data_IF_566767990811
#
_entry.id   IF_566767990811
#
_cell.length_a   1.000
_cell.length_b   1.000
_cell.length_c   1.000
_cell.angle_alpha   90.00
_cell.angle_beta   90.00
_cell.angle_gamma   90.00
#
_symmetry.space_group_name_H-M   'P 1'
#
loop_
_entity.id
_entity.type
_entity.pdbx_description
1 polymer ?
#
# COMPACT_ATOMS: atom_id res chain seq x y z
N UNK A 1 -21.75 -40.14 8.62
CA UNK A 1 -20.51 -39.57 8.68
C UNK A 1 -20.19 -38.60 7.13
N UNK A 2 -21.04 -38.36 6.44
CA UNK A 2 -20.86 -37.72 4.97
C UNK A 2 -21.82 -36.66 5.12
N UNK A 3 -22.82 -36.29 5.94
CA UNK A 3 -23.52 -35.53 5.98
C UNK A 3 -22.35 -33.48 6.86
N UNK A 4 -22.06 -34.22 8.03
CA UNK A 4 -20.87 -33.38 8.91
C UNK A 4 -19.90 -32.77 7.82
N UNK A 5 -19.16 -33.29 6.97
CA UNK A 5 -18.26 -33.09 6.40
C UNK A 5 -18.26 -31.65 5.25
N UNK A 6 -19.71 -32.14 4.39
CA UNK A 6 -20.51 -31.26 3.29
C UNK A 6 -20.61 -29.53 4.30
N UNK A 7 -20.67 -29.42 5.12
CA UNK A 7 -21.55 -28.77 6.09
C UNK A 7 -19.81 -27.79 6.21
N UNK A 8 -18.66 -28.35 6.71
CA UNK A 8 -17.21 -28.04 7.17
C UNK A 8 -16.78 -27.27 5.69
N UNK A 9 -16.93 -27.97 4.69
CA UNK A 9 -16.06 -27.39 2.91
C UNK A 9 -17.50 -26.03 2.91
N UNK A 10 -18.39 -26.28 2.72
CA UNK A 10 -19.12 -25.29 2.92
C UNK A 10 -18.63 -23.77 3.82
N UNK A 11 -18.70 -24.18 4.85
CA UNK A 11 -18.27 -22.95 5.61
C UNK A 11 -17.33 -22.09 5.47
N UNK A 12 -15.89 -23.23 5.30
CA UNK A 12 -14.78 -22.82 4.83
C UNK A 12 -14.79 -22.17 3.63
N UNK A 13 -15.48 -22.60 2.39
CA UNK A 13 -15.96 -21.62 0.56
C UNK A 13 -16.45 -20.29 1.56
N UNK A 14 -17.49 -20.19 2.35
CA UNK A 14 -17.89 -19.13 2.74
C UNK A 14 -17.29 -18.18 2.91
N UNK A 15 -16.24 -18.32 3.99
CA UNK A 15 -15.63 -17.79 4.69
C UNK A 15 -14.47 -17.32 4.00
N UNK A 16 -13.65 -18.09 2.56
CA UNK A 16 -12.74 -17.72 1.81
C UNK A 16 -13.75 -16.77 1.05
N UNK A 17 -14.58 -16.47 0.84
CA UNK A 17 -15.43 -15.47 -0.41
C UNK A 17 -15.81 -14.33 0.15
N UNK A 18 -16.49 -14.44 1.38
CA UNK A 18 -17.05 -13.47 1.91
C UNK A 18 -15.80 -12.05 2.82
N UNK A 19 -15.12 -12.56 2.59
CA UNK A 19 -13.75 -11.89 3.10
C UNK A 19 -12.50 -10.53 2.43
N UNK A 20 -13.19 -10.90 0.91
CA UNK A 20 -12.67 -10.56 0.27
C UNK A 20 -12.82 -8.94 0.33
N UNK A 21 -14.27 -8.12 -0.24
CA UNK A 21 -14.26 -7.18 0.20
C UNK A 21 -14.55 -6.68 1.65
N UNK A 22 -15.13 -7.00 2.85
CA UNK A 22 -14.24 -6.73 3.90
C UNK A 22 -13.54 -6.35 4.32
N UNK A 23 -12.09 -7.21 3.92
CA UNK A 23 -10.27 -6.73 4.02
C UNK A 23 -10.19 -5.70 3.17
N UNK A 24 -10.52 -5.46 2.18
CA UNK A 24 -10.12 -4.05 1.32
C UNK A 24 -11.18 -2.86 1.72
N UNK A 25 -12.49 -2.86 2.53
CA UNK A 25 -12.51 -1.70 3.10
C UNK A 25 -12.17 -1.09 4.44
N UNK A 26 -11.72 -2.50 5.32
CA UNK A 26 -10.57 -2.42 6.32
C UNK A 26 -9.24 -1.51 6.11
N UNK A 27 -8.43 -2.43 4.86
CA UNK A 27 -7.63 -2.04 4.22
C UNK A 27 -7.71 -0.37 3.65
N UNK A 28 -8.63 0.00 2.67
CA UNK A 28 -8.64 0.91 2.12
C UNK A 28 -9.33 2.84 3.66
N UNK A 29 -9.69 2.16 4.51
CA UNK A 29 -10.47 2.99 5.91
C UNK A 29 -8.78 3.11 6.46
N UNK A 30 -7.54 1.81 6.73
CA UNK A 30 -6.93 2.14 7.43
C UNK A 30 -5.63 3.00 6.57
N UNK A 31 -5.58 2.84 5.22
CA UNK A 31 -4.63 3.37 4.46
C UNK A 31 -5.05 4.77 4.38
N UNK A 32 -6.40 5.15 3.84
CA UNK A 32 -6.94 6.55 3.96
C UNK A 32 -7.02 7.65 5.14
N UNK A 33 -6.74 6.84 5.84
CA UNK A 33 -7.06 7.59 7.30
C UNK A 33 -4.81 8.07 7.31
N UNK A 34 -5.19 6.88 7.14
CA UNK A 34 -3.04 7.67 7.33
C UNK A 34 -2.34 8.96 6.60
N UNK A 35 -2.80 8.53 5.07
CA UNK A 35 -2.44 9.52 4.16
C UNK A 35 -3.10 10.76 4.93
N UNK A 36 -4.89 10.77 5.25
CA UNK A 36 -5.23 12.38 5.91
C UNK A 36 -4.11 12.68 6.73
N UNK A 37 -3.42 11.79 7.99
CA UNK A 37 -3.02 12.07 9.15
C UNK A 37 -1.50 12.79 8.57
N UNK A 38 -1.09 12.67 7.58
CA UNK A 38 0.56 12.64 7.17
C UNK A 38 0.48 13.96 6.97
N UNK A 39 -1.11 14.96 6.50
CA UNK A 39 -1.18 16.36 6.19
C UNK A 39 -2.09 17.10 7.27
N UNK A 40 -1.72 16.53 8.49
CA UNK A 40 -3.12 16.86 9.78
C UNK A 40 -2.04 18.31 9.96
N UNK A 41 -2.51 19.49 11.08
CA UNK A 41 -1.92 20.43 11.29
C UNK A 41 -1.01 20.43 12.64
N UNK A 42 -1.26 18.68 13.03
CA UNK A 42 -0.26 18.82 14.41
C UNK A 42 0.74 17.74 14.14
N UNK A 43 2.04 18.64 14.39
CA UNK A 43 3.33 17.79 14.38
C UNK A 43 3.05 16.09 14.69
N UNK A 44 2.64 15.94 15.74
CA UNK A 44 2.06 14.46 16.35
C UNK A 44 1.63 13.54 15.70
N UNK A 45 0.48 14.19 15.04
CA UNK A 45 0.04 13.24 13.91
C UNK A 45 0.24 12.57 13.42
N UNK A 46 1.36 13.90 12.41
CA UNK A 46 1.99 13.98 11.03
C UNK A 46 3.01 12.56 11.17
N UNK A 47 3.61 12.64 12.67
CA UNK A 47 4.94 11.90 12.89
C UNK A 47 4.08 10.33 12.63
N UNK A 48 3.00 10.44 14.11
CA UNK A 48 2.83 8.77 14.21
C UNK A 48 2.10 8.16 12.70
N UNK A 49 1.54 8.92 11.72
CA UNK A 49 1.07 8.46 10.31
C UNK A 49 2.53 8.05 9.85
N UNK A 50 3.61 9.07 9.70
CA UNK A 50 4.79 8.52 8.89
C UNK A 50 5.19 6.78 9.79
N UNK A 51 5.00 6.76 10.80
CA UNK A 51 5.45 5.68 11.52
C UNK A 51 4.63 4.64 11.47
N UNK A 52 3.25 4.80 11.33
CA UNK A 52 2.35 4.10 10.92
C UNK A 52 2.18 3.38 9.30
N UNK A 53 2.92 4.30 8.29
CA UNK A 53 3.04 4.03 7.27
C UNK A 53 4.41 2.88 6.81
N UNK A 54 5.92 2.85 7.60
CA UNK A 54 6.45 1.88 7.65
C UNK A 54 6.41 0.30 7.87
N UNK A 55 5.26 0.53 8.67
CA UNK A 55 4.39 -1.04 9.02
C UNK A 55 3.33 -1.48 8.09
N UNK A 56 3.02 -0.51 7.01
CA UNK A 56 2.53 -1.25 5.50
C UNK A 56 2.95 -2.04 5.20
N UNK A 57 2.32 -3.65 5.32
CA UNK A 57 2.74 -4.62 4.04
C UNK A 57 1.64 -5.21 3.61
N UNK A 58 1.72 -6.28 2.65
CA UNK A 58 1.10 -6.79 1.70
C UNK A 58 -0.16 -6.08 1.06
N UNK A 59 -1.21 -5.95 1.51
CA UNK A 59 -2.45 -5.93 0.95
C UNK A 59 -2.43 -3.78 0.83
N UNK A 60 -2.36 -3.86 2.06
CA UNK A 60 -2.22 -2.72 2.29
C UNK A 60 -0.84 -1.75 1.58
N UNK A 61 0.09 -2.06 1.01
CA UNK A 61 1.32 -1.65 0.15
C UNK A 61 0.68 -1.97 -1.33
N UNK A 62 -0.29 -3.07 -1.66
CA UNK A 62 -0.91 -3.18 -2.81
C UNK A 62 -2.09 -2.00 -3.41
N UNK A 63 -2.86 -2.12 -2.50
CA UNK A 63 -3.47 -0.83 -2.11
C UNK A 63 -2.99 0.79 -2.08
N UNK A 64 -2.04 1.47 -1.97
CA UNK A 64 -1.10 2.33 -2.01
C UNK A 64 -0.83 2.23 -3.67
N UNK A 65 -0.40 1.61 -3.81
CA UNK A 65 0.36 0.83 -5.24
C UNK A 65 -1.28 1.34 -6.29
N UNK A 66 -2.14 0.66 -6.32
CA UNK A 66 -3.14 0.49 -6.87
C UNK A 66 -4.06 1.83 -7.16
N UNK A 67 -3.31 2.82 -6.26
CA UNK A 67 -4.87 4.06 -5.60
C UNK A 67 -3.93 5.25 -6.59
N UNK A 68 -2.20 5.16 -6.83
CA UNK A 68 -1.63 6.03 -7.84
C UNK A 68 -2.15 6.61 -9.57
N UNK A 69 -2.80 5.67 -9.97
CA UNK A 69 -3.63 6.16 -11.22
C UNK A 69 -4.96 7.08 -10.70
N UNK A 70 -5.48 7.14 -10.16
CA UNK A 70 -6.71 7.11 -9.24
C UNK A 70 -6.85 9.19 -10.11
N UNK A 71 -8.36 9.60 -10.22
CA UNK A 71 -8.47 10.68 -11.16
C UNK A 71 -8.07 12.26 -9.87
N UNK A 72 -7.93 12.01 -9.22
CA UNK A 72 -7.17 12.93 -8.10
C UNK A 72 -5.63 13.33 -7.79
N UNK A 73 -5.22 14.46 -8.97
CA UNK A 73 -3.50 14.18 -8.56
C UNK A 73 -2.96 14.25 -7.11
N UNK A 74 -4.30 14.89 -6.51
CA UNK A 74 -3.70 14.88 -4.60
C UNK A 74 -3.44 14.23 -4.37
N UNK A 75 -4.28 12.56 -4.18
CA UNK A 75 -4.40 11.81 -3.69
C UNK A 75 -2.96 10.42 -4.11
N UNK A 76 -2.59 10.97 -5.38
CA UNK A 76 -1.86 10.32 -6.46
C UNK A 76 -0.50 11.06 -5.36
N UNK A 77 -0.40 12.22 -5.48
CA UNK A 77 0.92 12.40 -5.19
C UNK A 77 1.53 12.60 -3.23
N UNK A 78 0.39 11.94 -2.48
CA UNK A 78 0.17 11.78 -1.37
C UNK A 78 0.20 10.12 -1.26
N UNK A 79 -0.37 9.10 -2.25
CA UNK A 79 0.69 7.86 -2.54
C UNK A 79 2.02 7.96 -3.05
N UNK A 80 2.22 8.79 -3.56
CA UNK A 80 3.85 8.77 -3.85
C UNK A 80 4.56 9.37 -2.86
N UNK A 81 4.04 10.45 -2.23
CA UNK A 81 5.13 10.72 -0.76
C UNK A 81 4.89 9.48 0.13
N UNK A 82 3.70 8.83 0.33
CA UNK A 82 3.85 7.68 1.24
C UNK A 82 4.73 6.12 0.90
N UNK A 83 4.94 6.22 -0.31
CA UNK A 83 5.83 5.66 -0.75
C UNK A 83 7.69 5.78 -0.81
N UNK A 84 7.66 6.85 -1.24
CA UNK A 84 8.73 7.71 -0.90
C UNK A 84 9.35 7.21 0.40
N UNK A 85 8.71 7.61 1.13
CA UNK A 85 8.88 7.38 2.94
C UNK A 85 9.15 6.42 2.98
N UNK A 86 8.74 5.00 2.95
CA UNK A 86 8.12 3.25 3.08
C UNK A 86 9.97 2.87 2.49
N UNK A 87 10.49 3.80 0.91
CA UNK A 87 11.77 3.13 0.43
C UNK A 87 12.79 3.88 1.03
N UNK A 88 13.09 4.96 1.38
CA UNK A 88 13.81 5.78 2.09
C UNK A 88 13.88 4.65 3.80
N UNK A 89 12.64 4.35 4.43
CA UNK A 89 13.22 3.95 5.63
C UNK A 89 13.42 2.27 5.26
N UNK A 90 13.08 1.52 4.02
CA UNK A 90 13.89 0.19 3.85
C UNK A 90 15.25 0.12 3.34
N UNK A 91 15.74 0.95 2.38
CA UNK A 91 16.90 1.51 1.89
C UNK A 91 17.95 1.01 3.66
N UNK A 92 17.84 1.49 4.51
CA UNK A 92 17.91 1.26 5.57
C UNK A 92 18.04 -0.68 6.50
N UNK A 93 17.15 -1.01 5.75
CA UNK A 93 16.42 -2.57 6.47
C UNK A 93 16.35 -3.50 5.39
N UNK A 94 17.25 -3.25 4.18
CA UNK A 94 17.56 -4.55 3.35
C UNK A 94 16.92 -4.36 2.28
N UNK A 95 15.90 -3.76 1.95
CA UNK A 95 15.04 -3.37 0.73
C UNK A 95 14.20 -4.60 0.25
N UNK A 96 13.47 -5.44 1.05
CA UNK A 96 12.71 -5.72 0.56
C UNK A 96 11.36 -5.55 0.58
N UNK A 97 10.89 -4.43 1.13
CA UNK A 97 9.97 -3.80 0.11
C UNK A 97 10.31 -2.84 -1.23
N UNK A 98 11.23 -2.54 -1.20
CA UNK A 98 11.19 -1.54 -2.33
C UNK A 98 11.48 -2.39 -3.54
N UNK A 99 12.00 -3.41 -3.50
CA UNK A 99 11.49 -4.72 -4.70
C UNK A 99 10.21 -5.23 -4.98
N UNK A 100 9.38 -5.44 -3.86
CA UNK A 100 7.75 -5.96 -3.95
C UNK A 100 7.27 -4.48 -4.48
N UNK A 101 7.45 -3.16 -4.26
CA UNK A 101 7.22 -1.76 -4.62
C UNK A 101 7.22 -1.74 -5.90
N UNK A 102 8.33 -1.87 -6.55
CA UNK A 102 8.95 -1.73 -7.75
C UNK A 102 8.14 -2.81 -8.76
N UNK A 103 8.07 -3.89 -7.83
CA UNK A 103 7.31 -5.36 -9.35
C UNK A 103 5.98 -4.75 -9.10
N UNK A 104 5.00 -4.07 -7.89
CA UNK A 104 3.79 -3.67 -8.59
C UNK A 104 3.78 -2.31 -9.32
N UNK A 105 4.82 -1.58 -9.18
CA UNK A 105 4.67 -0.57 -10.14
C UNK A 105 4.67 -0.86 -11.38
N UNK A 106 5.59 -2.00 -11.90
CA UNK A 106 6.24 -2.35 -13.33
C UNK A 106 5.02 -2.84 -13.63
N UNK A 107 3.51 -3.38 -13.37
CA UNK A 107 2.55 -4.27 -13.47
C UNK A 107 1.38 -3.40 -14.00
N UNK A 108 2.08 -1.68 -13.79
CA UNK A 108 0.80 -0.84 -13.73
C UNK A 108 1.77 0.84 -14.40
N UNK A 109 2.77 0.44 -15.37
CA UNK A 109 3.35 1.63 -16.07
C UNK A 109 2.51 2.02 -16.88
N UNK A 110 1.51 2.03 -17.30
CA UNK A 110 0.44 2.42 -18.30
C UNK A 110 -0.38 3.77 -17.68
N UNK A 111 -0.07 3.76 -16.47
CA UNK A 111 0.12 5.27 -15.62
C UNK A 111 0.53 6.46 -15.72
N UNK A 112 0.58 7.80 -16.17
CA UNK A 112 1.41 8.59 -15.75
C UNK A 112 1.76 8.69 -13.78
N UNK A 113 0.76 8.58 -13.43
CA UNK A 113 0.89 8.54 -12.05
C UNK A 113 2.54 7.10 -11.39
N UNK A 114 2.05 6.10 -11.84
CA UNK A 114 3.01 4.86 -11.76
C UNK A 114 4.02 5.26 -12.56
N UNK A 115 4.54 5.82 -13.39
CA UNK A 115 5.78 6.01 -13.99
C UNK A 115 6.21 7.42 -13.50
N UNK A 116 5.96 8.47 -12.67
CA UNK A 116 6.32 9.14 -12.08
C UNK A 116 6.85 8.57 -10.89
N UNK A 117 6.23 7.96 -9.66
CA UNK A 117 6.28 6.87 -8.80
C UNK A 117 7.67 6.07 -9.33
N UNK A 118 8.12 5.70 -10.44
CA UNK A 118 8.72 4.85 -10.36
C UNK A 118 10.19 5.64 -10.98
N UNK A 119 10.23 6.96 -11.34
CA UNK A 119 10.67 7.84 -11.79
C UNK A 119 11.97 8.62 -10.70
N UNK A 120 11.19 8.46 -9.49
CA UNK A 120 11.31 9.22 -8.16
C UNK A 120 12.12 8.55 -7.63
N UNK A 121 11.38 7.05 -7.48
CA UNK A 121 12.30 6.06 -7.13
C UNK A 121 13.64 5.75 -7.29
N UNK A 122 13.82 5.28 -8.60
CA UNK A 122 15.21 4.82 -9.35
C UNK A 122 16.17 6.28 -8.96
N UNK A 123 15.67 7.40 -9.20
CA UNK A 123 16.65 8.56 -9.06
C UNK A 123 17.47 8.84 -7.23
N UNK A 124 16.36 7.63 -6.60
CA UNK A 124 16.54 8.13 -5.27
C UNK A 124 18.28 7.33 -5.16
N UNK A 125 17.80 5.87 -5.62
CA UNK A 125 18.55 4.73 -5.37
C UNK A 125 19.80 5.38 -6.35
N UNK A 126 19.66 6.10 -7.24
CA UNK A 126 21.12 6.70 -7.68
C UNK A 126 21.74 7.71 -6.91
N UNK A 127 21.27 7.87 -6.38
CA UNK A 127 22.30 9.20 -5.66
C UNK A 127 22.71 8.46 -3.81
N UNK A 128 22.37 7.10 -3.83
CA UNK A 128 23.13 6.52 -3.08
C UNK A 128 24.34 5.73 -3.38
N UNK A 129 23.92 5.25 -4.60
CA UNK A 129 25.35 4.81 -5.20
C UNK A 129 26.60 5.40 -5.56
#
# INVERSE_FOLDING_TARGET
>A
MFRLFCIHLLLLSFLATACPARCDDVVRERVTGILERMHHPEFNERRTAYGELILLRGPELQFLVAHIPHDSPEVAWMCVRALEHILQADAEKDGELAERTLEFLSFRENSVGAAAALALIRNGQLRES
#
